data_IF_773375104732
#
_entry.id   IF_773375104732
#
_cell.length_a   1.000
_cell.length_b   1.000
_cell.length_c   1.000
_cell.angle_alpha   90.00
_cell.angle_beta   90.00
_cell.angle_gamma   90.00
#
_symmetry.space_group_name_H-M   'P 1'
#
loop_
_entity.id
_entity.type
_entity.pdbx_description
1 polymer ?
#
# COMPACT_ATOMS: atom_id res chain seq x y z
N UNK A 1 -5.45 -6.32 -13.30
CA UNK A 1 -6.04 -5.59 -11.91
C UNK A 1 -5.39 -4.51 -11.49
N UNK A 2 -5.47 -3.21 -10.70
CA UNK A 2 -4.92 -2.54 -9.82
C UNK A 2 -5.30 -2.15 -8.70
N UNK A 3 -4.23 -1.77 -7.82
CA UNK A 3 -4.18 -1.77 -6.31
C UNK A 3 -4.63 -0.50 -5.66
N UNK A 4 -6.06 -0.40 -5.46
CA UNK A 4 -6.31 0.58 -4.90
C UNK A 4 -6.10 0.70 -3.55
N UNK A 5 -5.49 2.09 -2.47
CA UNK A 5 -5.30 2.39 -1.22
C UNK A 5 -6.07 3.75 -0.65
N UNK A 6 -7.01 3.41 0.56
CA UNK A 6 -7.44 4.61 0.93
C UNK A 6 -6.56 4.56 2.51
N UNK A 7 -5.66 5.61 2.44
CA UNK A 7 -4.62 5.71 3.87
C UNK A 7 -5.70 6.57 4.66
N UNK A 8 -6.05 6.77 5.88
CA UNK A 8 -6.63 7.17 7.21
C UNK A 8 -6.24 7.23 8.18
N UNK A 9 -6.32 8.40 8.72
CA UNK A 9 -5.50 8.85 9.77
C UNK A 9 -6.73 8.63 10.89
N UNK A 10 -6.80 7.73 12.13
CA UNK A 10 -7.64 8.16 12.92
C UNK A 10 -7.17 7.96 14.68
N UNK A 11 -7.76 8.76 15.21
CA UNK A 11 -7.78 8.97 16.89
C UNK A 11 -8.94 8.93 17.57
N UNK A 12 -8.70 8.38 18.66
CA UNK A 12 -9.51 7.75 19.84
C UNK A 12 -9.22 6.46 20.63
N UNK A 13 -9.89 6.34 21.38
CA UNK A 13 -9.47 5.00 22.11
C UNK A 13 -9.44 3.76 20.75
N UNK A 14 -8.08 3.08 21.20
CA UNK A 14 -8.38 1.88 20.16
C UNK A 14 -8.60 0.80 19.49
N UNK A 15 -9.29 0.58 20.31
CA UNK A 15 -10.34 -0.72 20.43
C UNK A 15 -11.72 -0.09 19.98
N UNK A 16 -11.89 1.09 20.09
CA UNK A 16 -13.23 1.20 19.44
C UNK A 16 -12.48 1.91 17.78
N UNK A 17 -11.95 2.48 17.73
CA UNK A 17 -11.45 2.43 15.95
C UNK A 17 -10.87 1.26 15.02
N UNK A 18 -10.22 0.40 16.28
CA UNK A 18 -10.12 -0.61 15.14
C UNK A 18 -11.61 -1.57 15.31
N UNK A 19 -12.37 -1.84 15.90
CA UNK A 19 -13.87 -2.19 15.87
C UNK A 19 -14.53 -1.30 14.67
N UNK A 20 -14.87 0.28 14.83
CA UNK A 20 -15.00 0.82 13.61
C UNK A 20 -14.47 0.20 12.02
N UNK A 21 -13.06 0.56 12.31
CA UNK A 21 -12.26 0.54 10.91
C UNK A 21 -12.53 -1.43 10.51
N UNK A 22 -12.58 -2.78 11.56
CA UNK A 22 -12.97 -3.46 11.09
C UNK A 22 -14.48 -3.62 10.24
N UNK A 23 -15.59 -3.25 11.32
CA UNK A 23 -16.74 -3.11 10.52
C UNK A 23 -17.29 -2.60 9.43
N UNK A 24 -16.39 -1.05 9.12
CA UNK A 24 -16.28 -0.59 7.65
C UNK A 24 -15.87 -1.44 6.90
N UNK A 25 -14.70 -1.73 6.77
CA UNK A 25 -13.74 -3.34 6.11
C UNK A 25 -14.95 -4.11 5.69
N UNK A 26 -15.56 -4.84 6.45
CA UNK A 26 -16.27 -5.92 6.27
C UNK A 26 -17.57 -5.77 5.59
N UNK A 27 -18.11 -4.55 6.13
CA UNK A 27 -19.42 -3.72 4.94
C UNK A 27 -19.02 -3.47 3.80
N UNK A 28 -17.68 -2.75 3.40
CA UNK A 28 -17.68 -2.20 2.20
C UNK A 28 -17.31 -4.08 1.16
N UNK A 29 -16.50 -5.14 1.97
CA UNK A 29 -16.45 -6.13 1.26
C UNK A 29 -17.94 -6.97 0.97
N UNK A 30 -18.90 -6.91 2.00
CA UNK A 30 -20.03 -7.77 2.20
C UNK A 30 -21.13 -7.06 1.09
N UNK A 31 -20.64 -5.80 0.73
CA UNK A 31 -21.75 -4.58 0.05
C UNK A 31 -21.25 -5.08 -1.34
N UNK A 32 -19.93 -5.38 -1.96
CA UNK A 32 -19.69 -4.78 -3.01
C UNK A 32 -18.66 -6.02 -3.76
N UNK A 33 -18.66 -7.06 -2.58
CA UNK A 33 -18.05 -8.58 -3.07
C UNK A 33 -16.33 -8.66 -3.33
N UNK A 34 -16.25 -7.38 -3.14
CA UNK A 34 -14.42 -7.30 -2.88
C UNK A 34 -13.81 -7.85 -2.07
N UNK A 35 -12.93 -8.31 -1.89
CA UNK A 35 -12.14 -8.41 -0.75
C UNK A 35 -10.61 -7.04 -0.56
N UNK A 36 -11.51 -6.64 0.83
CA UNK A 36 -10.86 -5.28 0.97
C UNK A 36 -10.04 -5.98 2.21
N UNK A 37 -8.33 -5.29 2.49
CA UNK A 37 -7.22 -5.68 3.34
C UNK A 37 -7.51 -4.22 4.05
N UNK A 38 -7.84 -4.78 5.94
CA UNK A 38 -7.27 -3.64 6.12
C UNK A 38 -5.61 -3.73 7.32
N UNK A 39 -4.92 -2.79 6.87
CA UNK A 39 -3.45 -3.00 7.53
C UNK A 39 -3.14 -1.59 8.84
N UNK A 40 -2.52 -1.98 9.70
CA UNK A 40 -1.91 -1.00 10.74
C UNK A 40 -0.63 -0.86 10.12
N UNK A 41 -0.32 0.56 9.71
CA UNK A 41 0.50 0.95 10.04
C UNK A 41 1.65 1.33 10.99
N UNK A 42 2.32 0.25 11.41
CA UNK A 42 3.49 1.08 12.65
C UNK A 42 4.78 1.54 12.69
N UNK A 43 5.67 1.65 11.57
CA UNK A 43 6.53 2.82 11.21
C UNK A 43 6.09 3.35 9.99
N UNK A 44 7.01 4.49 9.85
CA UNK A 44 6.91 5.52 8.84
C UNK A 44 5.69 6.31 8.28
N UNK A 45 4.68 6.22 9.32
CA UNK A 45 3.19 6.99 9.36
C UNK A 45 2.92 7.75 10.49
N UNK A 46 2.72 8.44 10.84
CA UNK A 46 1.92 9.02 12.00
C UNK A 46 1.23 7.87 12.74
N UNK A 47 0.96 7.65 14.06
CA UNK A 47 0.17 6.88 14.81
C UNK A 47 -1.15 7.11 14.60
N UNK A 48 -2.10 5.44 14.46
CA UNK A 48 -3.07 5.58 14.29
C UNK A 48 -3.63 5.76 12.48
N UNK A 49 -2.45 5.53 11.85
CA UNK A 49 -2.28 5.76 10.42
C UNK A 49 -2.81 4.03 10.32
N UNK A 50 -4.17 3.53 9.23
CA UNK A 50 -4.93 2.70 9.03
C UNK A 50 -4.55 2.76 7.57
N UNK A 51 -4.57 1.45 6.41
CA UNK A 51 -4.68 1.80 5.67
C UNK A 51 -5.57 0.45 4.92
N UNK A 52 -6.53 0.52 4.04
CA UNK A 52 -7.67 -0.19 3.18
C UNK A 52 -6.68 -0.30 1.91
N UNK A 53 -6.71 -1.79 1.82
CA UNK A 53 -6.34 -2.22 0.06
C UNK A 53 -7.24 -2.95 -0.49
N UNK A 54 -7.70 -2.88 -1.74
CA UNK A 54 -8.37 -3.57 -2.94
C UNK A 54 -8.01 -4.03 -3.74
N UNK A 55 -8.66 -4.81 -5.17
CA UNK A 55 -7.52 -5.05 -6.32
C UNK A 55 -9.32 -4.64 -6.70
N UNK A 56 -8.64 -3.75 -8.18
CA UNK A 56 -9.59 -3.34 -8.72
C UNK A 56 -9.67 -3.06 -10.32
N UNK A 57 -10.66 -3.68 -11.36
CA UNK A 57 -10.63 -4.14 -12.67
C UNK A 57 -9.54 -2.24 -13.13
N UNK A 58 -10.05 -1.07 -12.83
CA UNK A 58 -10.05 -0.24 -13.03
C UNK A 58 -11.09 1.40 -12.58
N UNK A 59 -10.82 2.11 -12.77
CA UNK A 59 -11.25 3.47 -12.40
C UNK A 59 -13.39 2.86 -12.81
N UNK A 60 -13.63 2.89 -13.70
CA UNK A 60 -15.02 2.17 -13.77
C UNK A 60 -15.23 1.27 -13.21
N UNK A 61 -14.80 0.23 -12.61
CA UNK A 61 -14.99 -0.53 -11.27
C UNK A 61 -15.10 0.05 -10.06
N UNK A 62 -14.20 1.06 -9.73
CA UNK A 62 -13.91 1.76 -8.50
C UNK A 62 -15.15 2.60 -8.27
N UNK A 63 -15.47 3.05 -9.54
CA UNK A 63 -16.97 3.92 -10.00
C UNK A 63 -17.84 3.20 -9.09
N UNK A 64 -18.13 1.82 -10.32
CA UNK A 64 -19.53 1.51 -9.70
C UNK A 64 -19.57 1.18 -8.31
N UNK A 65 -18.18 0.06 -7.96
CA UNK A 65 -18.55 0.09 -6.28
C UNK A 65 -18.44 1.08 -5.66
N UNK A 66 -17.72 2.32 -5.84
CA UNK A 66 -18.62 3.42 -5.13
C UNK A 66 -20.48 4.11 -5.09
N UNK A 67 -20.89 4.03 -6.49
CA UNK A 67 -21.92 4.49 -6.50
C UNK A 67 -23.17 3.28 -5.80
N UNK A 68 -22.38 1.75 -5.92
CA UNK A 68 -23.18 0.53 -4.99
C UNK A 68 -22.63 1.21 -3.45
N UNK A 69 -22.09 1.28 -3.36
CA UNK A 69 -21.99 1.85 -1.58
C UNK A 69 -22.74 3.21 -0.75
N UNK A 70 -22.62 4.19 -2.37
CA UNK A 70 -23.40 5.50 -1.45
C UNK A 70 -25.02 4.86 -2.11
N UNK A 71 -25.42 4.18 -2.60
CA UNK A 71 -27.11 3.93 -2.63
C UNK A 71 -27.84 3.01 -1.07
N UNK A 72 -26.14 2.92 -0.47
CA UNK A 72 -26.17 2.09 0.95
C UNK A 72 -26.71 2.67 2.09
N UNK A 73 -27.60 2.93 3.16
CA UNK A 73 -27.76 4.12 4.46
C UNK A 73 -26.94 3.33 5.05
N UNK A 74 -26.51 2.07 5.40
CA UNK A 74 -25.97 1.73 6.29
C UNK A 74 -24.45 2.18 6.03
N UNK A 75 -24.37 2.58 4.81
CA UNK A 75 -22.76 3.41 4.56
C UNK A 75 -22.77 4.83 5.03
N UNK A 76 -23.70 5.37 4.92
CA UNK A 76 -23.42 6.99 5.16
C UNK A 76 -23.44 6.99 7.17
N UNK A 77 -24.57 6.01 7.32
CA UNK A 77 -24.72 5.95 9.11
C UNK A 77 -23.07 5.44 9.79
N UNK A 78 -22.04 4.61 8.77
CA UNK A 78 -20.70 4.49 9.30
C UNK A 78 -19.64 5.73 8.71
N UNK A 79 -19.87 6.03 7.70
CA UNK A 79 -19.48 7.63 7.67
C UNK A 79 -19.60 8.70 8.73
N UNK A 80 -20.66 8.88 9.16
CA UNK A 80 -20.80 9.90 9.82
C UNK A 80 -20.70 9.35 11.55
N UNK A 81 -20.91 7.87 11.63
CA UNK A 81 -19.59 7.45 12.68
C UNK A 81 -18.26 7.65 12.71
N UNK A 82 -17.85 7.48 11.48
CA UNK A 82 -16.53 7.55 11.12
C UNK A 82 -15.78 8.98 11.45
N UNK A 83 -16.65 10.10 11.21
CA UNK A 83 -16.01 11.45 11.62
C UNK A 83 -15.55 11.70 13.00
N UNK A 84 -16.09 10.62 14.15
CA UNK A 84 -15.79 10.93 14.93
C UNK A 84 -14.47 10.62 15.50
N UNK A 85 -13.83 9.47 14.57
CA UNK A 85 -12.55 9.18 14.55
C UNK A 85 -11.46 9.96 13.71
N UNK A 86 -11.52 10.68 12.96
CA UNK A 86 -11.06 10.88 11.40
C UNK A 86 -10.43 12.46 12.05
N UNK A 87 -8.51 11.88 12.50
CA UNK A 87 -8.02 12.97 12.74
C UNK A 87 -7.34 14.31 11.68
N UNK A 88 -7.37 13.73 10.32
CA UNK A 88 -7.28 13.75 8.72
C UNK A 88 -7.51 13.54 7.96
N UNK A 89 -7.52 14.31 6.58
CA UNK A 89 -8.37 14.08 5.13
C UNK A 89 -7.77 12.89 4.83
N UNK A 90 -8.67 11.61 4.33
CA UNK A 90 -8.14 10.61 3.79
C UNK A 90 -7.18 10.63 2.72
N UNK A 91 -6.51 9.60 1.64
CA UNK A 91 -5.82 9.36 1.10
C UNK A 91 -6.17 8.73 0.32
N UNK A 92 -6.37 8.74 -1.31
CA UNK A 92 -6.62 7.52 -1.89
C UNK A 92 -5.64 7.96 -3.12
N UNK A 93 -4.80 6.16 -3.40
CA UNK A 93 -4.45 6.21 -4.25
C UNK A 93 -4.20 4.47 -4.73
N UNK A 94 -3.65 5.09 -6.87
CA UNK A 94 -4.71 3.54 -7.63
C UNK A 94 -3.18 3.43 -7.94
N UNK A 95 -2.92 1.87 -8.16
CA UNK A 95 -1.63 1.72 -8.20
C UNK A 95 -2.32 0.54 -9.79
N UNK A 96 -0.99 1.67 -10.83
CA UNK A 96 -0.62 0.37 -12.19
C UNK A 96 0.33 -0.59 -11.76
N UNK A 97 0.15 -2.45 -11.51
CA UNK A 97 1.07 -2.63 -11.73
C UNK A 97 2.17 -2.93 -12.43
N UNK A 98 2.81 -2.81 -13.03
CA UNK A 98 4.48 -2.69 -13.35
C UNK A 98 5.47 -3.98 -13.42
N UNK A 99 5.21 -4.52 -12.30
CA UNK A 99 6.18 -5.85 -11.97
C UNK A 99 5.22 -6.64 -10.54
N UNK A 100 4.71 -7.77 -10.87
CA UNK A 100 4.10 -8.81 -9.73
C UNK A 100 2.83 -7.91 -9.46
N UNK A 101 2.16 -7.83 -8.09
CA UNK A 101 0.94 -7.18 -7.16
C UNK A 101 -0.30 -8.39 -7.79
N UNK A 102 0.05 -8.99 -8.36
CA UNK A 102 -1.34 -10.66 -8.82
C UNK A 102 -1.89 -11.33 -8.48
N UNK A 103 -0.64 -11.81 -7.07
CA UNK A 103 -1.07 -12.69 -6.17
C UNK A 103 -2.21 -12.36 -5.22
N UNK A 104 -2.39 -13.29 -4.59
CA UNK A 104 -3.77 -12.91 -3.59
C UNK A 104 -3.25 -11.73 -2.16
N UNK A 105 -4.15 -11.63 -1.55
CA UNK A 105 -4.24 -10.70 -0.41
C UNK A 105 -3.28 -11.48 0.60
N UNK A 106 -2.54 -11.14 0.94
CA UNK A 106 -1.59 -11.26 2.15
C UNK A 106 -2.30 -12.53 3.43
N UNK A 107 -2.44 -13.14 4.20
CA UNK A 107 -2.86 -13.57 5.30
C UNK A 107 -3.13 -12.55 6.01
N UNK A 108 -4.21 -12.74 7.28
CA UNK A 108 -3.93 -12.17 8.32
C UNK A 108 -2.66 -12.09 8.92
N UNK A 109 -2.23 -10.75 9.60
CA UNK A 109 -0.49 -11.36 10.27
C UNK A 109 0.43 -10.90 9.43
N UNK A 110 0.35 -11.23 8.23
CA UNK A 110 1.40 -10.62 7.28
C UNK A 110 1.89 -9.10 7.42
N UNK A 111 3.28 -9.01 7.09
CA UNK A 111 3.83 -7.34 6.69
C UNK A 111 3.76 -6.99 5.69
N UNK A 112 3.83 -6.03 5.02
CA UNK A 112 4.11 -5.34 4.02
C UNK A 112 5.49 -3.92 4.62
N UNK A 113 6.07 -4.52 3.35
CA UNK A 113 7.46 -2.78 3.16
C UNK A 113 6.83 -2.49 2.42
N UNK A 114 6.42 -1.38 2.38
CA UNK A 114 5.72 -0.62 1.54
C UNK A 114 7.21 1.13 1.71
N UNK A 115 7.55 0.77 0.04
CA UNK A 115 8.88 1.80 -0.29
C UNK A 115 8.34 2.66 -1.70
N UNK A 116 7.98 3.56 -1.25
CA UNK A 116 7.93 5.06 -2.02
C UNK A 116 8.52 5.68 -2.43
N UNK A 117 8.86 6.69 -4.00
CA UNK A 117 9.46 7.11 -4.44
C UNK A 117 8.89 7.93 -5.73
N UNK A 118 9.11 9.36 -5.61
CA UNK A 118 8.45 10.07 -7.30
C UNK A 118 9.90 10.20 -8.27
N UNK A 119 9.48 9.81 -9.40
CA UNK A 119 10.49 9.55 -10.42
C UNK A 119 10.64 11.30 -11.16
N UNK A 120 11.86 11.72 -11.47
CA UNK A 120 12.71 12.84 -11.77
C UNK A 120 11.68 13.14 -13.20
N UNK A 121 11.38 14.14 -13.64
CA UNK A 121 10.99 14.48 -15.02
C UNK A 121 11.85 14.28 -16.13
N UNK A 122 12.06 13.39 -16.68
CA UNK A 122 12.19 13.08 -18.21
C UNK A 122 13.36 11.64 -17.74
N UNK A 123 12.62 10.99 -16.34
CA UNK A 123 13.83 9.67 -16.58
C UNK A 123 12.65 8.71 -15.93
N UNK A 124 11.72 8.82 -16.55
CA UNK A 124 10.59 7.65 -16.42
C UNK A 124 11.13 6.52 -17.04
N UNK A 125 11.57 5.74 -18.30
CA UNK A 125 11.84 4.99 -18.95
C UNK A 125 12.67 4.64 -18.12
N UNK A 126 13.92 5.13 -17.60
CA UNK A 126 15.34 4.66 -16.61
C UNK A 126 14.28 4.11 -15.78
N UNK A 127 13.72 4.87 -14.49
CA UNK A 127 12.85 4.32 -13.51
C UNK A 127 12.36 3.56 -13.56
N UNK A 128 11.48 3.06 -14.15
CA UNK A 128 10.56 1.99 -14.48
C UNK A 128 11.44 0.54 -14.83
N UNK A 129 12.34 0.98 -15.61
CA UNK A 129 13.17 -0.18 -15.84
C UNK A 129 14.34 -0.82 -14.60
N UNK A 130 14.69 0.49 -14.25
CA UNK A 130 15.91 0.47 -13.07
C UNK A 130 14.51 -0.67 -11.80
N UNK A 131 13.38 0.23 -11.29
CA UNK A 131 12.50 -0.20 -10.66
C UNK A 131 11.92 -1.86 -10.57
N UNK A 132 11.63 -2.49 -11.94
CA UNK A 132 11.35 -3.79 -12.20
C UNK A 132 12.39 -4.80 -12.32
N UNK A 133 13.59 -4.22 -12.28
CA UNK A 133 15.02 -5.06 -12.46
C UNK A 133 15.06 -5.34 -10.30
N UNK A 134 14.54 -3.87 -9.79
CA UNK A 134 15.08 -3.93 -8.42
C UNK A 134 14.06 -4.73 -7.64
N UNK A 135 12.84 -4.51 -8.17
CA UNK A 135 11.56 -5.87 -7.21
C UNK A 135 11.91 -7.62 -7.66
N UNK A 136 12.68 -7.81 -9.07
CA UNK A 136 13.22 -8.90 -9.39
C UNK A 136 14.29 -9.46 -8.66
N UNK A 137 15.13 -8.49 -8.87
CA UNK A 137 16.60 -9.15 -7.48
C UNK A 137 16.14 -9.12 -6.57
N UNK A 138 15.60 -8.03 -5.91
CA UNK A 138 14.81 -8.05 -3.80
C UNK A 138 14.00 -9.68 -4.18
N UNK A 139 13.18 -10.25 -4.70
CA UNK A 139 12.43 -11.06 -4.54
C UNK A 139 13.86 -12.51 -4.37
N UNK A 140 14.55 -12.42 -5.60
CA UNK A 140 15.66 -13.38 -5.80
C UNK A 140 16.34 -14.05 -4.16
N UNK A 141 16.46 -11.99 -3.85
CA UNK A 141 17.46 -12.55 -2.29
C UNK A 141 16.27 -12.40 -1.46
N UNK A 142 15.45 -12.20 -1.05
CA UNK A 142 14.34 -12.61 0.04
C UNK A 142 13.67 -13.75 0.20
N UNK A 143 13.40 -14.03 -1.19
CA UNK A 143 12.45 -14.64 -1.73
C UNK A 143 10.76 -14.31 -1.02
N UNK A 144 10.75 -13.57 -0.78
CA UNK A 144 9.65 -13.13 -0.74
C UNK A 144 8.89 -12.56 -2.37
N UNK A 145 7.22 -12.01 -2.63
CA UNK A 145 6.94 -11.43 -3.54
C UNK A 145 6.91 -10.21 -3.42
N UNK A 146 7.47 -9.43 -4.49
CA UNK A 146 7.49 -7.89 -4.59
C UNK A 146 6.61 -7.06 -5.89
N UNK A 147 5.88 -6.51 -4.82
CA UNK A 147 4.76 -5.91 -6.21
C UNK A 147 5.73 -4.64 -6.63
N UNK A 148 5.62 -4.05 -7.65
CA UNK A 148 5.85 -2.49 -8.22
C UNK A 148 5.52 -2.23 -9.11
N UNK A 149 4.93 -0.92 -8.84
CA UNK A 149 3.54 -0.20 -8.75
C UNK A 149 3.84 0.88 -9.39
N UNK A 150 3.51 1.87 -10.59
CA UNK A 150 3.16 3.38 -10.77
C UNK A 150 2.02 3.88 -9.88
N UNK A 151 1.61 5.03 -9.55
CA UNK A 151 0.32 5.71 -9.16
C UNK A 151 -0.02 6.20 -10.43
N UNK A 152 -1.44 5.92 -10.38
CA UNK A 152 -2.25 6.76 -11.56
C UNK A 152 -2.96 7.95 -10.84
N UNK A 153 -2.81 8.23 -10.25
CA UNK A 153 -3.08 9.65 -9.37
C UNK A 153 -2.23 9.48 -8.16
N UNK A 154 -2.24 10.87 -8.04
CA UNK A 154 -1.28 11.45 -6.70
C UNK A 154 -0.14 11.99 -7.24
N UNK A 155 1.14 12.54 -6.35
CA UNK A 155 2.17 13.20 -6.73
C UNK A 155 2.67 12.41 -8.07
N UNK A 156 2.52 13.22 -9.29
CA UNK A 156 3.01 12.84 -10.69
C UNK A 156 4.53 12.28 -10.82
N UNK A 157 4.58 10.99 -11.37
CA UNK A 157 5.73 10.58 -11.37
C UNK A 157 5.84 9.41 -10.01
N UNK A 158 4.68 9.01 -9.19
CA UNK A 158 4.75 8.22 -7.79
C UNK A 158 5.12 6.81 -8.45
N UNK A 159 5.53 5.72 -7.69
CA UNK A 159 6.33 4.58 -8.15
C UNK A 159 5.83 3.95 -6.77
N UNK A 160 5.82 2.90 -6.21
CA UNK A 160 5.79 1.96 -5.20
C UNK A 160 6.51 0.33 -5.08
N UNK A 161 7.33 -0.12 -4.10
CA UNK A 161 7.97 -1.11 -3.86
C UNK A 161 6.62 -1.66 -2.78
N UNK A 162 6.33 -2.81 -3.01
CA UNK A 162 5.48 -3.09 -2.04
C UNK A 162 5.96 -5.04 -1.57
N UNK A 163 6.99 -5.10 -0.74
CA UNK A 163 7.30 -6.99 -0.29
C UNK A 163 5.99 -7.39 0.81
N UNK A 164 6.20 -8.12 0.98
CA UNK A 164 4.94 -9.48 1.48
C UNK A 164 6.03 -10.15 2.42
N UNK A 165 6.06 -10.69 3.39
CA UNK A 165 6.12 -10.86 4.30
C UNK A 165 5.37 -11.63 5.42
N UNK A 166 5.76 -13.32 5.88
CA UNK A 166 4.41 -13.55 6.44
C UNK A 166 4.40 -13.26 7.94
N UNK A 167 5.50 -12.38 8.74
CA UNK A 167 5.32 -12.03 9.97
C UNK A 167 6.30 -10.89 9.93
N UNK A 168 6.90 -10.12 10.91
CA UNK A 168 7.88 -9.05 11.08
C UNK A 168 9.01 -10.14 11.86
N UNK A 169 9.45 -10.93 12.15
CA UNK A 169 10.89 -11.44 12.00
C UNK A 169 10.97 -11.90 10.38
N UNK A 170 9.92 -12.55 9.75
CA UNK A 170 10.33 -12.96 8.83
C UNK A 170 10.60 -11.52 7.58
N UNK A 171 10.02 -10.11 7.62
CA UNK A 171 10.40 -8.87 7.68
C UNK A 171 11.56 -8.53 7.62
N UNK A 172 12.31 -8.11 8.73
CA UNK A 172 13.39 -8.38 9.37
C UNK A 172 14.44 -9.19 8.73
N UNK A 173 14.57 -10.30 8.70
CA UNK A 173 15.14 -11.26 8.25
C UNK A 173 15.68 -11.20 6.10
N UNK A 174 14.34 -10.89 5.79
CA UNK A 174 14.27 -10.31 4.49
C UNK A 174 15.42 -8.94 4.36
N UNK A 175 15.50 -8.14 4.94
CA UNK A 175 16.18 -6.56 5.29
C UNK A 175 17.30 -6.96 5.42
N UNK A 176 18.14 -7.53 6.74
CA UNK A 176 18.91 -8.39 6.38
C UNK A 176 19.49 -8.46 5.32
N UNK A 177 19.26 -9.88 4.63
CA UNK A 177 19.12 -10.22 3.14
C UNK A 177 19.67 -9.13 2.24
N UNK A 178 18.87 -7.97 2.53
CA UNK A 178 19.08 -6.79 1.07
C UNK A 178 20.04 -6.34 1.47
N UNK A 179 20.23 -6.04 2.81
CA UNK A 179 21.57 -4.99 3.61
C UNK A 179 22.85 -5.93 3.42
N UNK A 180 22.75 -6.88 3.15
CA UNK A 180 24.28 -7.92 3.28
C UNK A 180 24.67 -7.71 1.64
N UNK A 181 23.80 -7.80 0.80
CA UNK A 181 23.82 -8.14 -0.63
C UNK A 181 24.50 -7.09 -1.10
N UNK A 182 25.50 -7.19 -2.30
CA UNK A 182 26.21 -5.99 -2.44
C UNK A 182 26.02 -5.37 -3.48
N UNK A 183 24.80 -6.56 -4.70
CA UNK A 183 24.44 -5.66 -5.75
C UNK A 183 23.26 -5.00 -5.61
N UNK A 184 22.60 -5.33 -4.68
CA UNK A 184 21.46 -4.68 -3.89
C UNK A 184 21.63 -3.21 -3.51
N UNK A 185 23.09 -3.43 -3.11
CA UNK A 185 23.59 -1.98 -2.35
C UNK A 185 24.54 -0.91 -3.48
N UNK A 186 24.63 -1.48 -4.75
CA UNK A 186 25.35 -0.57 -5.90
C UNK A 186 24.44 -0.20 -6.88
N UNK A 187 23.23 -0.82 -6.72
CA UNK A 187 22.13 -0.86 -7.28
C UNK A 187 21.55 0.45 -6.91
N UNK A 188 21.32 0.91 -5.60
CA UNK A 188 20.74 1.91 -4.73
C UNK A 188 21.81 2.63 -4.25
N UNK A 189 23.23 2.63 -4.79
CA UNK A 189 24.22 3.71 -4.48
C UNK A 189 24.44 4.76 -5.94
N UNK A 190 23.59 3.75 -7.19
CA UNK A 190 23.69 5.05 -8.11
C UNK A 190 22.67 5.35 -9.13
N UNK A 191 21.01 5.07 -7.80
CA UNK A 191 19.73 5.51 -8.48
C UNK A 191 19.39 6.89 -8.17
N UNK A 192 20.04 7.80 -7.34
CA UNK A 192 20.19 9.13 -6.97
C UNK A 192 19.41 10.59 -8.59
N UNK A 193 20.24 9.98 -9.44
CA UNK A 193 19.59 10.24 -10.59
C UNK A 193 18.31 10.07 -11.39
N UNK A 194 17.54 9.43 -10.80
CA UNK A 194 16.38 8.68 -11.20
C UNK A 194 15.20 9.43 -10.40
N UNK A 195 15.37 9.88 -9.16
CA UNK A 195 14.50 9.95 -7.79
C UNK A 195 14.50 11.49 -7.28
N UNK A 196 13.28 12.14 -7.62
CA UNK A 196 13.54 13.40 -6.99
C UNK A 196 14.00 13.16 -5.48
N UNK A 197 14.88 14.70 -5.48
CA UNK A 197 15.62 14.34 -3.84
C UNK A 197 14.42 14.43 -2.57
N UNK A 198 14.88 13.47 -1.39
CA UNK A 198 13.65 13.29 -0.91
C UNK A 198 12.28 13.05 -0.79
N UNK A 199 12.17 12.46 -1.92
CA UNK A 199 10.85 11.86 -1.87
C UNK A 199 10.97 10.24 -1.90
N UNK A 200 12.05 10.01 -1.44
CA UNK A 200 12.15 8.31 -0.83
C UNK A 200 11.50 8.51 0.89
N UNK A 201 10.45 7.43 0.64
CA UNK A 201 9.45 7.01 1.91
C UNK A 201 9.31 5.40 1.79
N UNK A 202 9.59 5.02 3.13
CA UNK A 202 9.47 3.57 3.79
C UNK A 202 8.37 3.60 4.85
N UNK A 203 7.37 2.76 4.67
CA UNK A 203 6.80 2.39 5.94
C UNK A 203 6.81 0.79 6.07
N UNK A 204 6.02 0.45 7.04
CA UNK A 204 5.83 -1.03 7.57
C UNK A 204 4.32 -1.47 8.19
N UNK A 205 3.38 -1.91 7.49
CA UNK A 205 2.44 -2.19 8.25
C UNK A 205 1.53 -3.47 8.23
N UNK A 206 1.01 -4.40 9.22
CA UNK A 206 0.62 -5.70 9.31
C UNK A 206 -0.81 -5.61 8.96
N UNK A 207 -1.47 -6.69 8.14
CA UNK A 207 -2.78 -7.03 8.04
C UNK A 207 -3.28 -7.42 9.26
N UNK A 208 -4.31 -6.46 9.62
CA UNK A 208 -5.29 -6.59 10.89
C UNK A 208 -6.72 -7.51 10.48
N UNK A 209 -7.23 -7.54 9.45
CA UNK A 209 -8.34 -7.85 8.28
C UNK A 209 -8.54 -7.95 7.21
#
# INVERSE_FOLDING_TARGET
MRLFTRTVHLSGPPAEVLAFSTDMRSFVSDTTGIEVGLWSVQFGAPVGTLVYSARVDGLAHLSAINEQLMAQQGYHERLARGGDFVAAPAQDSLGTPLHGGDGDVPPIGSVVIATRAVVLGGRYTEAVTWGTDMAIHSEKVTGNPVGFYMDAFGPFGGVSWLSAASDAAAAEAAGDKLNADTEYLERLADVGHLFVPASGHRSMATRIA
#
